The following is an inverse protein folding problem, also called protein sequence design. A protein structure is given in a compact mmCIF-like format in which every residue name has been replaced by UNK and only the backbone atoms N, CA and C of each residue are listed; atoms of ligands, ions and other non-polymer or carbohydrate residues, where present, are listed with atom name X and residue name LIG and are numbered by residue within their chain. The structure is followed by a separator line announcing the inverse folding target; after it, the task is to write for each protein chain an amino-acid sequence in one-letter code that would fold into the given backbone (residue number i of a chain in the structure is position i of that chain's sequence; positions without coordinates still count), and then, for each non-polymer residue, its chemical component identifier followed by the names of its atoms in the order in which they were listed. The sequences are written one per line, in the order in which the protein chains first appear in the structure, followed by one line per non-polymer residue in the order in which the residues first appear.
data_IF_708838441042
#
_entry.id   IF_708838441042
#
_cell.length_a   1.000
_cell.length_b   1.000
_cell.length_c   1.000
_cell.angle_alpha   90.00
_cell.angle_beta   90.00
_cell.angle_gamma   90.00
#
_symmetry.space_group_name_H-M   'P 1'
#
loop_
_entity.id
_entity.type
_entity.pdbx_description
1 polymer ?
#
# COMPACT_ATOMS: atom_id res chain seq x y z
N UNK A 1 16.93 -40.77 -9.53
CA UNK A 1 17.30 -39.55 -10.77
C UNK A 1 15.72 -39.21 -10.33
N UNK A 2 16.33 -37.68 -9.94
CA UNK A 2 15.21 -36.76 -9.12
C UNK A 2 14.99 -35.49 -10.13
N UNK A 3 14.27 -35.59 -11.01
CA UNK A 3 14.21 -34.21 -11.86
C UNK A 3 14.21 -32.79 -11.53
N UNK A 4 15.42 -32.38 -11.32
CA UNK A 4 15.17 -30.46 -11.03
C UNK A 4 14.32 -29.83 -11.90
N UNK A 5 12.79 -29.39 -10.79
CA UNK A 5 12.61 -28.43 -11.71
C UNK A 5 13.26 -27.04 -12.17
N UNK A 6 13.53 -26.95 -13.25
CA UNK A 6 13.69 -25.53 -13.57
C UNK A 6 12.53 -24.56 -13.58
N UNK A 7 12.94 -23.69 -12.56
CA UNK A 7 12.17 -22.49 -12.58
C UNK A 7 12.63 -21.64 -13.58
N UNK A 8 12.22 -21.69 -14.66
CA UNK A 8 12.41 -20.59 -15.71
C UNK A 8 11.73 -19.17 -15.20
N UNK A 9 12.68 -18.38 -15.08
CA UNK A 9 12.39 -17.25 -15.12
C UNK A 9 11.25 -16.43 -15.52
N UNK A 10 10.83 -15.53 -15.12
CA UNK A 10 8.97 -14.72 -16.05
C UNK A 10 10.49 -14.42 -17.03
N UNK A 11 9.48 -14.66 -18.33
CA UNK A 11 10.35 -13.07 -19.07
C UNK A 11 10.43 -11.98 -18.64
N UNK A 12 11.89 -11.25 -18.89
CA UNK A 12 11.48 -9.83 -18.77
C UNK A 12 10.89 -9.46 -19.04
N UNK A 13 9.90 -8.66 -18.19
CA UNK A 13 8.95 -7.74 -18.67
C UNK A 13 9.06 -6.33 -19.44
N UNK A 14 8.31 -6.47 -20.39
CA UNK A 14 9.13 -5.66 -21.94
C UNK A 14 8.21 -4.18 -21.20
N UNK A 15 9.00 -3.04 -20.67
CA UNK A 15 8.42 -2.07 -20.54
C UNK A 15 9.02 -0.82 -21.46
N UNK A 16 7.76 -0.02 -21.44
CA UNK A 16 7.74 1.12 -22.80
C UNK A 16 8.67 2.31 -22.40
N UNK A 17 8.76 3.10 -23.12
CA UNK A 17 9.69 4.30 -23.02
C UNK A 17 11.16 4.25 -22.85
N UNK A 18 11.56 3.17 -23.45
CA UNK A 18 12.95 2.92 -23.37
C UNK A 18 13.65 3.14 -21.95
N UNK A 19 13.50 2.11 -20.86
CA UNK A 19 14.16 2.63 -19.09
C UNK A 19 15.58 2.32 -19.17
N UNK A 20 16.21 1.52 -20.00
CA UNK A 20 17.45 1.41 -20.08
C UNK A 20 18.22 2.49 -20.41
N UNK A 21 17.76 3.03 -21.13
CA UNK A 21 18.15 4.73 -22.09
C UNK A 21 18.08 5.75 -21.12
N UNK A 22 16.55 5.83 -20.10
CA UNK A 22 16.37 7.01 -19.82
C UNK A 22 17.65 6.46 -17.73
N UNK A 23 17.54 5.72 -17.91
CA UNK A 23 18.65 5.05 -16.80
C UNK A 23 19.96 5.29 -17.16
N UNK A 24 20.61 5.51 -18.61
CA UNK A 24 21.96 5.69 -19.08
C UNK A 24 22.13 7.05 -19.15
N UNK A 25 21.07 8.16 -19.71
CA UNK A 25 21.20 9.34 -19.55
C UNK A 25 20.69 10.44 -18.11
N UNK A 26 20.09 9.48 -16.95
CA UNK A 26 19.99 10.44 -15.79
C UNK A 26 21.14 11.00 -15.16
N UNK A 27 21.44 12.21 -15.20
CA UNK A 27 22.20 12.72 -14.11
C UNK A 27 22.27 12.02 -12.68
N UNK A 28 23.53 11.88 -11.67
CA UNK A 28 23.81 11.74 -10.52
C UNK A 28 23.61 12.99 -9.92
N UNK A 29 23.17 13.78 -9.90
CA UNK A 29 22.98 15.17 -9.42
C UNK A 29 22.22 15.00 -8.07
N UNK A 30 22.74 15.32 -7.08
CA UNK A 30 22.13 15.00 -5.50
C UNK A 30 20.70 15.67 -5.69
N UNK A 31 19.53 14.65 -5.12
CA UNK A 31 18.23 15.42 -4.83
C UNK A 31 18.47 16.59 -4.10
N UNK A 32 17.42 17.58 -3.93
CA UNK A 32 17.20 18.86 -3.11
C UNK A 32 17.05 18.39 -2.07
N UNK A 33 17.52 17.71 -0.75
CA UNK A 33 17.95 17.83 0.56
C UNK A 33 16.70 16.35 0.63
N UNK A 34 16.96 15.42 0.90
CA UNK A 34 16.44 14.69 1.70
C UNK A 34 15.94 14.64 3.04
N UNK A 35 14.52 14.49 3.34
CA UNK A 35 13.49 14.94 4.19
C UNK A 35 13.79 14.45 5.59
N UNK A 36 13.55 15.01 6.81
CA UNK A 36 13.66 14.58 8.07
C UNK A 36 12.87 13.00 8.07
N UNK A 37 13.64 12.08 8.51
CA UNK A 37 12.67 10.83 8.76
C UNK A 37 11.92 11.11 10.05
N UNK A 38 10.75 10.26 9.76
CA UNK A 38 10.06 10.38 10.27
C UNK A 38 10.16 9.13 12.02
N UNK A 39 10.03 9.77 13.42
CA UNK A 39 10.18 8.52 14.19
C UNK A 39 8.92 7.43 14.19
N UNK A 40 10.07 6.69 14.00
CA UNK A 40 8.84 5.08 14.26
C UNK A 40 9.49 4.63 15.49
N UNK A 41 10.51 5.16 16.11
CA UNK A 41 10.71 4.05 17.33
C UNK A 41 10.04 3.42 18.14
N UNK A 42 9.26 3.90 18.28
CA UNK A 42 7.83 3.46 19.40
C UNK A 42 6.59 2.95 18.53
N UNK A 43 5.55 1.64 19.52
CA UNK A 43 4.10 1.53 18.67
C UNK A 43 3.12 2.52 19.16
N UNK A 44 3.53 3.89 19.41
CA UNK A 44 2.89 4.94 20.14
C UNK A 44 3.14 5.80 18.88
N UNK A 45 4.42 6.08 18.64
CA UNK A 45 4.89 7.00 17.46
C UNK A 45 4.84 6.51 16.64
N UNK A 46 4.85 5.21 15.82
CA UNK A 46 4.46 4.61 15.00
C UNK A 46 2.74 4.54 14.54
N UNK A 47 1.63 4.11 15.65
CA UNK A 47 0.15 4.75 15.60
C UNK A 47 -0.24 6.03 15.02
N UNK A 48 0.51 6.64 16.08
CA UNK A 48 0.49 8.50 15.91
C UNK A 48 0.89 8.93 14.36
N UNK A 49 1.89 8.71 13.80
CA UNK A 49 2.48 8.71 12.27
C UNK A 49 1.99 8.14 11.36
N UNK A 50 1.44 6.84 11.30
CA UNK A 50 0.59 6.27 10.42
C UNK A 50 -0.80 7.09 10.13
N UNK A 51 -1.19 7.34 8.89
CA UNK A 51 -2.84 8.01 8.49
C UNK A 51 -3.52 6.79 8.51
N UNK A 52 -4.85 6.83 9.50
CA UNK A 52 -5.41 6.17 10.35
C UNK A 52 -6.28 5.27 8.52
N UNK A 53 -6.24 3.99 8.72
CA UNK A 53 -7.03 3.85 7.67
C UNK A 53 -8.36 3.87 7.58
N UNK A 54 -8.63 4.31 6.38
CA UNK A 54 -10.35 4.75 5.89
C UNK A 54 -11.09 4.40 7.08
N UNK A 55 -11.16 5.71 8.19
CA UNK A 55 -12.63 5.37 9.26
C UNK A 55 -14.04 5.04 8.93
N UNK A 56 -14.12 5.64 7.43
CA UNK A 56 -15.46 5.45 6.60
C UNK A 56 -15.35 3.70 6.56
N UNK A 57 -14.13 2.94 6.38
CA UNK A 57 -14.07 1.29 5.55
C UNK A 57 -14.73 0.50 6.83
N UNK A 58 -14.40 0.91 8.04
CA UNK A 58 -14.53 0.47 9.36
C UNK A 58 -15.69 0.61 9.70
N UNK A 59 -15.65 1.33 9.60
CA UNK A 59 -17.50 2.63 10.02
C UNK A 59 -18.78 1.67 9.58
N UNK A 60 -18.39 1.28 7.92
CA UNK A 60 -18.99 0.57 7.14
C UNK A 60 -19.49 -0.71 7.58
N UNK A 61 -18.13 -1.67 7.81
CA UNK A 61 -18.37 -3.05 8.44
C UNK A 61 -18.96 -2.92 9.85
N UNK A 62 -18.79 -2.25 10.51
CA UNK A 62 -19.54 -1.94 12.15
C UNK A 62 -21.23 -1.54 11.48
N UNK A 63 -21.79 -1.24 11.19
CA UNK A 63 -23.22 -0.68 10.45
C UNK A 63 -23.59 -2.11 9.87
N UNK A 64 -22.90 -2.72 9.32
CA UNK A 64 -23.27 -3.76 8.03
C UNK A 64 -23.50 -4.64 9.28
N UNK A 65 -22.57 -5.19 10.24
CA UNK A 65 -22.59 -6.26 10.97
C UNK A 65 -23.83 -5.86 12.20
N UNK A 66 -24.10 -4.74 12.66
CA UNK A 66 -25.24 -3.84 13.66
C UNK A 66 -26.46 -4.89 13.04
N UNK A 67 -26.30 -4.41 11.69
CA UNK A 67 -27.60 -4.38 10.60
C UNK A 67 -28.37 -5.96 10.23
N UNK A 68 -26.89 -6.85 10.49
CA UNK A 68 -27.48 -7.93 10.15
C UNK A 68 -27.77 -8.75 12.01
N UNK A 69 -27.27 -8.38 13.16
CA UNK A 69 -27.83 -8.78 14.30
C UNK A 69 -29.37 -8.17 14.57
N UNK A 70 -29.68 -6.98 14.29
CA UNK A 70 -30.97 -6.69 14.34
C UNK A 70 -31.98 -7.34 13.74
N UNK A 71 -31.31 -7.53 12.49
CA UNK A 71 -32.33 -7.92 11.49
C UNK A 71 -32.40 -9.65 12.20
N UNK A 72 -31.65 -10.45 12.56
CA UNK A 72 -31.51 -11.75 12.95
C UNK A 72 -32.18 -11.85 14.10
N UNK A 73 -32.24 -10.65 15.02
CA UNK A 73 -33.22 -10.24 16.08
C UNK A 73 -34.26 -10.62 15.76
N UNK A 74 -34.79 -9.31 15.03
CA UNK A 74 -36.04 -9.48 14.48
C UNK A 74 -36.82 -10.46 14.34
N UNK A 75 -36.10 -11.30 13.17
CA UNK A 75 -36.60 -12.64 12.49
C UNK A 75 -37.41 -13.51 14.07
N UNK A 76 -35.89 -13.28 15.09
CA UNK A 76 -36.37 -14.54 16.03
C UNK A 76 -37.55 -14.09 16.84
N UNK A 77 -37.23 -12.78 17.10
CA UNK A 77 -38.81 -12.13 17.82
C UNK A 77 -40.22 -12.41 16.97
N UNK A 78 -40.15 -12.64 15.71
CA UNK A 78 -41.43 -12.66 14.65
C UNK A 78 -41.42 -14.27 14.93
N UNK A 79 -40.49 -14.85 14.79
CA UNK A 79 -40.20 -16.74 14.83
C UNK A 79 -40.99 -17.41 15.99
N UNK A 80 -40.48 -16.84 17.30
CA UNK A 80 -40.72 -17.39 18.47
C UNK A 80 -41.82 -17.12 19.34
N UNK A 81 -42.30 -15.87 19.01
CA UNK A 81 -43.77 -14.82 19.63
C UNK A 81 -43.91 -15.16 21.12
N UNK A 82 -42.60 -15.34 22.06
CA UNK A 82 -42.52 -15.79 23.43
C UNK A 82 -41.53 -14.94 24.47
N UNK A 83 -41.38 -13.91 23.94
CA UNK A 83 -40.54 -12.53 24.76
C UNK A 83 -41.84 -11.59 23.86
N UNK A 84 -42.20 -10.28 25.39
CA UNK A 84 -42.60 -8.95 25.22
C UNK A 84 -41.66 -8.23 24.61
N UNK A 85 -42.23 -7.85 23.49
CA UNK A 85 -41.53 -7.26 22.39
C UNK A 85 -40.38 -5.65 22.57
N UNK A 86 -41.28 -4.94 23.83
CA UNK A 86 -40.38 -4.46 24.66
C UNK A 86 -39.16 -4.57 25.15
N UNK A 87 -38.90 -5.74 25.72
CA UNK A 87 -37.96 -6.68 26.53
C UNK A 87 -36.72 -7.11 25.54
N UNK A 88 -37.45 -7.72 24.16
CA UNK A 88 -36.61 -7.99 23.54
C UNK A 88 -36.05 -7.14 22.58
N UNK A 89 -36.30 -5.87 22.25
CA UNK A 89 -35.98 -5.00 22.12
C UNK A 89 -34.76 -4.12 22.77
N UNK A 90 -35.52 -4.09 23.89
CA UNK A 90 -33.80 -3.37 24.93
C UNK A 90 -32.78 -4.36 25.07
N UNK A 91 -32.92 -5.60 25.30
CA UNK A 91 -31.69 -6.68 25.18
C UNK A 91 -30.97 -6.54 23.93
N UNK A 92 -31.57 -6.58 22.47
CA UNK A 92 -30.78 -6.61 21.45
C UNK A 92 -30.64 -4.60 21.26
N UNK A 93 -30.64 -3.90 21.79
CA UNK A 93 -29.98 -2.25 21.68
C UNK A 93 -28.85 -2.42 22.80
N UNK A 94 -29.12 -3.46 23.85
CA UNK A 94 -28.24 -3.07 24.75
C UNK A 94 -26.69 -3.99 24.43
N UNK A 95 -27.06 -5.44 23.65
CA UNK A 95 -25.95 -5.80 22.96
C UNK A 95 -25.75 -5.13 21.95
N UNK A 96 -26.14 -4.31 21.15
CA UNK A 96 -25.74 -3.93 20.13
C UNK A 96 -24.84 -2.42 20.40
N UNK A 97 -25.43 -2.13 21.89
CA UNK A 97 -24.47 -0.92 21.66
C UNK A 97 -22.86 -1.33 22.51
N UNK A 98 -23.21 -2.66 23.29
CA UNK A 98 -22.00 -3.30 23.42
C UNK A 98 -20.93 -3.60 22.35
N UNK A 99 -21.73 -4.50 21.29
CA UNK A 99 -21.17 -4.58 20.28
C UNK A 99 -20.35 -3.61 19.14
N UNK A 100 -21.07 -2.51 19.59
CA UNK A 100 -20.63 -1.15 18.96
C UNK A 100 -19.58 -0.62 19.53
N UNK A 101 -19.40 -0.54 21.19
CA UNK A 101 -18.68 -0.05 22.07
C UNK A 101 -17.12 -1.22 21.70
N UNK A 102 -17.37 -2.38 21.73
CA UNK A 102 -16.19 -3.12 21.77
C UNK A 102 -15.61 -3.67 20.36
N UNK A 103 -16.43 -3.92 19.52
CA UNK A 103 -15.88 -4.84 18.33
C UNK A 103 -14.65 -3.30 17.89
N UNK A 104 -14.99 -2.51 17.60
CA UNK A 104 -14.74 -1.77 17.12
C UNK A 104 -12.75 -1.78 17.58
N UNK A 105 -12.61 -1.40 19.11
CA UNK A 105 -11.64 -1.64 19.35
C UNK A 105 -10.74 -3.23 19.90
N UNK A 106 -11.59 -4.01 19.14
CA UNK A 106 -11.04 -5.39 19.40
C UNK A 106 -10.33 -6.24 17.82
N UNK A 107 -10.94 -5.08 17.02
CA UNK A 107 -10.81 -5.55 15.44
C UNK A 107 -9.31 -4.35 15.07
N UNK A 108 -9.61 -3.28 15.64
CA UNK A 108 -8.89 -2.21 15.58
C UNK A 108 -7.32 -2.87 15.82
N UNK A 109 -7.23 -3.29 17.31
CA UNK A 109 -6.17 -4.03 18.33
C UNK A 109 -5.75 -4.77 17.61
N UNK A 110 -6.49 -5.70 17.11
CA UNK A 110 -5.85 -6.56 16.50
C UNK A 110 -5.20 -6.17 14.91
N UNK A 111 -5.67 -5.94 14.36
CA UNK A 111 -5.27 -5.17 12.78
C UNK A 111 -3.98 -4.49 12.80
N UNK A 112 -4.07 -3.43 14.03
CA UNK A 112 -2.46 -2.73 14.49
C UNK A 112 -1.43 -3.72 15.11
N UNK A 113 -1.70 -4.54 15.68
CA UNK A 113 -1.23 -5.79 16.09
C UNK A 113 -0.12 -6.35 15.20
N UNK A 114 -0.77 -6.49 14.29
CA UNK A 114 -0.67 -7.49 12.80
C UNK A 114 0.25 -6.34 11.81
N UNK A 115 -0.15 -5.43 11.74
CA UNK A 115 0.67 -4.56 10.96
C UNK A 115 1.84 -3.87 11.40
N UNK A 116 1.71 -3.52 13.08
CA UNK A 116 3.12 -3.62 13.76
C UNK A 116 4.05 -4.63 13.75
N UNK A 117 3.52 -5.82 13.94
CA UNK A 117 4.38 -7.12 14.02
C UNK A 117 5.24 -7.17 12.73
N UNK A 118 4.06 -7.27 11.10
CA UNK A 118 4.74 -7.06 9.45
C UNK A 118 5.89 -5.69 10.13
N UNK A 119 5.62 -4.62 10.61
CA UNK A 119 6.79 -3.73 10.29
C UNK A 119 7.98 -3.96 10.97
N UNK A 120 7.81 -4.52 12.26
CA UNK A 120 9.32 -4.79 12.43
C UNK A 120 9.75 -5.99 12.18
N UNK A 121 9.26 -6.92 11.53
CA UNK A 121 9.47 -8.00 10.98
C UNK A 121 10.57 -7.54 9.77
N UNK A 122 10.07 -6.62 8.57
CA UNK A 122 11.26 -6.03 7.37
C UNK A 122 10.24 -5.01 6.66
N UNK A 123 9.42 -4.23 7.53
CA UNK A 123 8.74 -2.50 6.67
C UNK A 123 10.14 -2.19 6.23
N UNK A 124 10.02 -1.09 5.08
CA UNK A 124 11.14 -0.17 4.55
C UNK A 124 9.88 0.80 4.39
N UNK A 125 10.65 2.04 4.73
CA UNK A 125 10.28 3.13 4.82
C UNK A 125 10.58 4.08 3.21
N UNK A 126 9.66 4.53 2.20
CA UNK A 126 10.07 5.06 1.62
C UNK A 126 9.74 6.52 1.74
N UNK A 127 10.34 7.21 0.73
CA UNK A 127 10.31 8.91 0.42
C UNK A 127 9.86 8.62 -0.90
N UNK A 128 8.07 9.67 -1.01
CA UNK A 128 7.47 9.71 -2.33
C UNK A 128 7.61 10.46 -3.10
N UNK A 129 7.56 10.29 -4.68
CA UNK A 129 8.72 11.21 -5.33
C UNK A 129 7.41 11.18 -6.68
N UNK A 130 5.89 11.79 -6.64
CA UNK A 130 5.34 11.98 -7.82
C UNK A 130 5.43 12.48 -9.01
N UNK A 131 4.92 11.30 -10.11
CA UNK A 131 5.19 11.34 -11.20
C UNK A 131 3.96 12.31 -12.11
N UNK A 132 4.65 13.08 -12.95
CA UNK A 132 3.54 13.46 -14.17
C UNK A 132 2.82 12.70 -14.96
N UNK A 133 3.07 11.40 -14.78
CA UNK A 133 2.56 10.29 -15.66
C UNK A 133 1.16 9.95 -15.53
N UNK A 134 0.09 10.58 -16.61
CA UNK A 134 -1.29 10.10 -16.54
C UNK A 134 -1.67 8.77 -16.45
N UNK A 135 -2.19 8.54 -15.34
CA UNK A 135 -2.80 6.43 -15.14
C UNK A 135 -3.95 7.13 -15.07
N UNK A 136 -4.94 6.60 -16.02
CA UNK A 136 -6.22 6.67 -15.78
C UNK A 136 -6.55 5.45 -14.78
N UNK A 137 -8.05 6.18 -13.65
CA UNK A 137 -8.19 5.44 -12.62
C UNK A 137 -7.84 5.40 -11.51
N UNK A 138 -6.59 5.13 -11.66
CA UNK A 138 -4.87 5.26 -10.84
C UNK A 138 -5.13 6.73 -9.97
N UNK A 139 -5.17 7.43 -10.71
CA UNK A 139 -4.80 8.68 -9.71
C UNK A 139 -3.41 9.54 -9.57
N UNK A 140 -2.28 8.46 -10.34
CA UNK A 140 -1.50 9.24 -10.56
C UNK A 140 0.45 8.08 -10.21
N UNK A 141 1.05 8.04 -10.94
CA UNK A 141 2.37 6.92 -10.89
C UNK A 141 3.18 7.87 -9.52
N UNK A 142 3.72 7.07 -8.94
CA UNK A 142 4.93 7.15 -7.97
C UNK A 142 6.36 6.35 -7.82
N UNK A 143 7.72 7.30 -7.50
CA UNK A 143 8.36 6.12 -7.53
C UNK A 143 8.61 6.71 -6.04
N UNK A 144 8.86 5.18 -5.34
CA UNK A 144 9.39 4.92 -3.58
C UNK A 144 10.56 5.04 -3.93
N UNK A 145 11.53 5.76 -2.94
CA UNK A 145 13.22 5.27 -2.75
C UNK A 145 13.43 4.92 -1.41
N UNK A 146 13.94 3.75 -1.02
CA UNK A 146 13.98 3.55 0.26
C UNK A 146 15.50 4.77 0.92
N UNK A 147 14.63 5.09 2.39
CA UNK A 147 15.35 6.07 3.15
C UNK A 147 16.75 5.56 3.08
N UNK A 148 17.36 4.43 3.33
CA UNK A 148 18.91 3.67 3.38
C UNK A 148 19.61 3.85 2.41
N UNK A 149 18.92 4.22 1.23
CA UNK A 149 19.89 4.38 -0.04
C UNK A 149 20.43 5.52 0.08
N UNK A 150 21.61 5.34 -0.46
CA UNK A 150 22.76 6.29 -0.99
C UNK A 150 22.15 7.54 -2.10
N UNK A 151 22.08 8.93 -1.00
CA UNK A 151 21.92 10.02 -2.01
C UNK A 151 22.19 9.89 -3.36
N UNK A 152 23.06 9.53 -3.74
CA UNK A 152 23.53 9.89 -5.37
C UNK A 152 23.00 8.52 -6.03
N UNK A 153 22.52 7.79 -5.86
CA UNK A 153 21.87 5.98 -6.26
C UNK A 153 20.25 6.78 -6.20
N UNK A 154 19.97 6.96 -5.16
CA UNK A 154 18.30 8.05 -5.02
C UNK A 154 18.00 8.61 -5.94
N UNK A 155 19.27 10.00 -6.36
CA UNK A 155 19.08 10.79 -7.27
C UNK A 155 19.18 10.43 -8.43
N UNK A 156 19.67 9.21 -8.82
CA UNK A 156 20.10 9.16 -10.08
C UNK A 156 18.39 7.83 -10.55
N UNK A 157 18.05 6.95 -9.88
CA UNK A 157 17.11 6.56 -9.97
C UNK A 157 15.95 7.50 -10.07
N UNK A 158 15.56 8.34 -9.14
CA UNK A 158 14.66 9.54 -9.55
C UNK A 158 14.72 10.12 -10.96
N UNK A 159 15.70 10.25 -11.35
CA UNK A 159 16.03 11.21 -12.96
C UNK A 159 15.91 10.05 -13.40
N UNK A 160 16.19 9.21 -13.44
CA UNK A 160 15.92 8.21 -14.54
C UNK A 160 14.19 7.61 -14.53
N UNK A 161 13.84 7.69 -13.53
CA UNK A 161 12.26 7.67 -13.67
C UNK A 161 11.73 8.69 -14.03
N UNK A 162 11.97 10.36 -14.29
CA UNK A 162 11.47 10.89 -14.67
C UNK A 162 11.40 11.35 -16.32
N UNK A 163 12.87 10.82 -16.76
CA UNK A 163 12.84 10.70 -17.71
C UNK A 163 11.96 9.66 -18.59
N UNK A 164 11.62 8.81 -18.12
CA UNK A 164 11.62 7.36 -18.30
C UNK A 164 9.18 7.67 -18.54
N UNK A 165 9.30 8.34 -17.48
CA UNK A 165 7.99 8.61 -17.36
C UNK A 165 7.44 9.92 -18.54
N UNK A 166 8.34 10.81 -18.42
CA UNK A 166 8.23 11.79 -19.65
C UNK A 166 8.21 11.10 -21.05
N UNK A 167 9.00 9.89 -21.08
CA UNK A 167 8.99 9.21 -22.86
C UNK A 167 7.46 8.36 -22.66
N UNK A 168 7.01 7.93 -21.76
CA UNK A 168 5.75 6.94 -21.65
C UNK A 168 4.99 8.30 -21.82
N UNK A 169 4.92 9.57 -21.20
CA UNK A 169 3.28 10.07 -21.15
C UNK A 169 3.89 10.32 -22.39
N UNK A 170 4.82 10.44 -23.66
CA UNK A 170 4.59 10.89 -25.14
C UNK A 170 4.10 10.53 -25.51
N UNK A 171 3.66 9.28 -25.88
CA UNK A 171 3.24 8.13 -26.21
C UNK A 171 1.93 7.72 -26.00
N UNK A 172 0.61 7.82 -26.46
CA UNK A 172 -0.46 7.32 -25.73
C UNK A 172 -0.70 5.70 -25.69
N UNK A 173 -0.43 4.93 -26.56
CA UNK A 173 -0.45 3.75 -26.73
C UNK A 173 0.77 2.81 -25.47
N UNK A 174 1.78 3.46 -25.56
CA UNK A 174 2.82 3.48 -24.20
C UNK A 174 2.02 3.43 -22.60
N UNK A 175 1.09 4.75 -22.55
CA UNK A 175 0.71 5.33 -21.33
C UNK A 175 -0.62 4.14 -21.47
N UNK A 176 -1.41 3.52 -21.92
CA UNK A 176 -2.09 2.54 -22.33
C UNK A 176 -1.41 1.52 -21.76
N UNK A 177 -0.43 0.88 -22.39
CA UNK A 177 0.38 -0.72 -21.92
C UNK A 177 0.77 -0.31 -20.09
N UNK A 178 1.21 1.25 -19.93
CA UNK A 178 1.55 0.94 -18.75
C UNK A 178 0.22 0.87 -17.42
N UNK A 179 -0.60 1.67 -18.35
CA UNK A 179 -1.91 1.37 -17.01
C UNK A 179 -2.50 0.07 -17.26
N UNK A 180 -2.60 -0.97 -18.11
CA UNK A 180 -2.71 -2.23 -18.09
C UNK A 180 -1.95 -2.80 -17.15
N UNK A 181 -0.29 -2.86 -16.98
CA UNK A 181 0.35 -3.09 -16.42
C UNK A 181 -0.17 -3.16 -14.47
N UNK A 182 -0.14 -1.51 -14.01
CA UNK A 182 -0.42 -1.31 -12.76
C UNK A 182 -2.36 -2.05 -12.42
N UNK A 183 -2.58 -2.09 -13.60
CA UNK A 183 -4.26 -3.00 -13.14
C UNK A 183 -3.97 -4.56 -12.60
N UNK A 184 -2.58 -4.69 -13.01
CA UNK A 184 -2.20 -6.06 -12.56
C UNK A 184 -1.72 -6.61 -11.43
N UNK A 185 -0.47 -5.58 -10.67
CA UNK A 185 -0.24 -4.75 -9.86
C UNK A 185 0.01 -3.28 -9.12
N UNK A 186 -0.05 -3.25 -8.12
CA UNK A 186 -0.66 -1.74 -7.83
C UNK A 186 0.95 -1.43 -7.27
N UNK A 187 2.72 -2.29 -7.09
CA UNK A 187 3.74 -2.02 -7.15
C UNK A 187 4.50 -2.67 -7.62
N UNK A 188 5.74 -2.35 -8.16
CA UNK A 188 6.62 -2.83 -9.27
C UNK A 188 7.95 -2.37 -8.32
N UNK A 189 8.81 -3.31 -8.93
CA UNK A 189 10.35 -3.01 -8.44
C UNK A 189 11.09 -2.04 -9.57
N UNK A 190 11.71 -1.25 -8.95
CA UNK A 190 12.23 -0.49 -9.95
C UNK A 190 13.64 -1.12 -10.81
N UNK A 191 14.18 -2.49 -10.13
CA UNK A 191 14.75 -3.12 -10.54
C UNK A 191 14.33 -3.86 -12.16
N UNK A 192 12.83 -4.47 -12.14
CA UNK A 192 12.01 -5.09 -13.15
C UNK A 192 11.95 -3.79 -14.28
N UNK A 193 12.22 -2.65 -14.09
CA UNK A 193 12.64 -1.04 -14.96
C UNK A 193 13.59 -1.18 -15.31
N UNK A 194 14.45 -0.95 -14.80
CA UNK A 194 15.90 -0.16 -15.17
C UNK A 194 17.22 -1.24 -14.71
N UNK A 195 16.92 -2.23 -13.99
CA UNK A 195 17.47 -3.41 -13.90
C UNK A 195 18.26 -3.44 -12.34
N UNK A 196 19.22 -4.70 -12.38
CA UNK A 196 18.98 -4.84 -11.01
C UNK A 196 20.12 -4.14 -10.46
N UNK A 197 20.52 -3.03 -10.37
CA UNK A 197 20.99 -1.51 -10.07
C UNK A 197 20.43 -0.43 -9.20
N UNK A 198 19.01 -0.62 -9.58
CA UNK A 198 17.44 0.36 -9.03
C UNK A 198 16.60 -0.93 -8.05
N UNK A 199 17.48 -1.88 -7.31
CA UNK A 199 17.02 -2.40 -6.42
C UNK A 199 17.00 -1.26 -5.39
N UNK A 200 15.78 -1.53 -4.07
CA UNK A 200 15.84 -1.22 -3.20
C UNK A 200 14.56 0.60 -3.47
N UNK A 201 14.17 0.99 -4.57
CA UNK A 201 13.50 1.69 -5.17
C UNK A 201 12.19 0.90 -5.86
N UNK A 202 10.70 1.23 -6.20
CA UNK A 202 9.73 1.07 -6.06
C UNK A 202 8.92 1.77 -6.82
N UNK A 203 8.33 1.18 -8.00
CA UNK A 203 7.19 1.60 -8.86
C UNK A 203 5.58 1.44 -8.05
N UNK A 204 4.95 2.77 -8.11
CA UNK A 204 3.68 2.61 -7.36
C UNK A 204 2.35 3.18 -8.32
N UNK A 205 1.05 2.68 -8.41
CA UNK A 205 0.05 3.53 -8.95
C UNK A 205 -0.67 3.82 -6.91
N UNK A 206 -0.40 5.33 -6.83
CA UNK A 206 -1.05 5.92 -5.75
C UNK A 206 -1.61 7.41 -6.23
N UNK A 207 -3.18 7.22 -5.48
CA UNK A 207 -3.73 8.01 -6.07
C UNK A 207 -3.71 9.01 -4.63
N UNK A 208 -3.02 9.24 -3.96
CA UNK A 208 -2.84 9.71 -2.71
C UNK A 208 -1.31 10.23 -2.70
N UNK A 209 -0.17 10.49 -3.77
CA UNK A 209 0.85 10.46 -3.83
C UNK A 209 1.20 12.25 -3.62
N UNK A 210 1.44 12.66 -2.80
CA UNK A 210 2.12 13.94 -2.34
C UNK A 210 3.27 14.03 -2.35
N UNK A 211 3.46 15.30 -3.18
CA UNK A 211 5.37 15.73 -2.51
C UNK A 211 5.47 16.01 -1.40
N UNK A 212 6.42 14.93 -0.59
CA UNK A 212 6.53 15.29 0.82
C UNK A 212 6.04 14.20 1.91
N UNK A 213 5.00 12.78 0.78
CA UNK A 213 4.59 11.77 1.88
C UNK A 213 5.59 10.53 2.09
N UNK A 214 5.09 10.07 2.83
CA UNK A 214 6.08 9.24 3.39
C UNK A 214 5.26 7.96 3.36
N UNK A 215 6.04 6.81 2.82
CA UNK A 215 5.33 5.87 2.66
C UNK A 215 5.73 4.39 3.46
N UNK A 216 5.10 4.00 3.99
CA UNK A 216 5.61 2.67 4.69
C UNK A 216 5.15 1.27 4.20
N UNK A 217 6.30 0.71 3.53
CA UNK A 217 5.66 -0.54 2.64
C UNK A 217 6.30 -1.88 3.70
N UNK A 218 4.91 -2.63 3.72
CA UNK A 218 5.34 -3.96 4.59
C UNK A 218 5.01 -5.09 3.92
N UNK A 219 6.34 -6.12 3.85
CA UNK A 219 6.16 -7.17 3.41
C UNK A 219 4.67 -7.95 3.39
N UNK A 220 4.47 -8.52 2.29
CA UNK A 220 3.10 -9.52 2.31
C UNK A 220 3.57 -10.59 3.42
N UNK A 221 2.13 -11.23 3.72
CA UNK A 221 1.91 -11.65 5.17
C UNK A 221 2.80 -13.01 4.79
N UNK A 222 2.46 -13.56 3.48
CA UNK A 222 2.74 -14.95 3.24
C UNK A 222 3.16 -14.68 1.70
N UNK A 223 4.71 -14.24 1.21
CA UNK A 223 5.04 -13.59 -0.02
C UNK A 223 4.83 -15.40 -0.66
N UNK A 224 4.36 -15.49 -1.86
CA UNK A 224 4.33 -15.84 -2.72
C UNK A 224 5.68 -16.24 -3.38
N UNK A 225 6.59 -15.22 -3.58
CA UNK A 225 8.10 -15.50 -3.71
C UNK A 225 8.83 -14.96 -2.80
N UNK A 226 9.37 -15.44 -1.78
CA UNK A 226 10.53 -14.63 -0.80
C UNK A 226 11.14 -14.22 -0.91
N UNK A 227 12.05 -14.03 -2.27
CA UNK A 227 12.95 -12.79 -3.01
C UNK A 227 12.11 -11.47 -3.28
N UNK A 228 11.05 -11.66 -3.78
CA UNK A 228 10.22 -10.13 -4.07
C UNK A 228 9.26 -10.61 -2.78
N UNK A 229 9.04 -10.23 -1.57
CA UNK A 229 7.74 -9.84 -1.07
C UNK A 229 7.38 -8.59 -0.70
N UNK A 230 7.74 -7.55 -1.11
CA UNK A 230 6.80 -5.91 -1.91
C UNK A 230 6.31 -6.40 -3.15
N UNK A 231 6.06 -7.47 -3.69
CA UNK A 231 5.32 -7.16 -5.33
C UNK A 231 3.55 -6.96 -4.20
N UNK A 232 3.01 -7.65 -3.60
CA UNK A 232 1.85 -7.24 -3.20
C UNK A 232 1.83 -6.98 -1.84
N UNK A 233 3.08 -6.25 -1.54
CA UNK A 233 3.42 -5.63 0.17
C UNK A 233 2.10 -4.57 0.40
N UNK A 234 1.55 -4.01 1.20
CA UNK A 234 0.79 -2.97 1.76
C UNK A 234 1.20 -1.64 1.72
N UNK A 235 0.79 -0.56 1.13
CA UNK A 235 1.36 0.42 1.27
C UNK A 235 0.53 1.47 2.23
N UNK A 236 1.38 1.81 3.50
CA UNK A 236 0.83 2.86 4.27
C UNK A 236 1.06 4.01 4.33
N UNK A 237 0.19 5.20 4.37
CA UNK A 237 1.06 6.36 4.52
C UNK A 237 1.25 7.00 5.68
N UNK A 238 2.37 7.48 5.88
CA UNK A 238 2.79 7.92 6.85
C UNK A 238 3.08 9.26 6.91
N UNK A 239 2.13 10.22 8.04
CA UNK A 239 2.19 11.54 8.20
C UNK A 239 4.07 11.94 8.28
N UNK A 240 4.52 13.04 7.54
CA UNK A 240 5.86 13.10 7.83
C UNK A 240 5.81 14.43 9.27
N UNK A 241 7.14 14.76 9.80
CA UNK A 241 7.32 15.21 10.71
C UNK A 241 6.86 17.14 9.84
N UNK A 242 5.87 17.34 11.31
CA UNK A 242 5.04 18.68 10.97
C UNK A 242 6.16 19.85 11.01
#
# INVERSE_FOLDING_TARGET
MTRRASFDSPPAQFWPGAPAAAWASAPATPLQRRRPLPTLATAKDFEQSMAHPDENRIFAIIMGVVFVVLLALATVAILVGGIPFPYSLIIAVAMAAVALRLFPKMVHRSAWNRLHSRAIAGAMLFDVYPSTLPLPGTGGVAILIDTRMPDQLAAHIHNAFVIWADRVASDPAAVSYVADMFGTALVHGAEDLFGPQARGAFVTADRDASVGSWRLMLPEAEPADPHHPYRNGVLVTVNGPK
#
